data_IF_889183951207
#
_entry.id   IF_889183951207
#
_cell.length_a   1.000
_cell.length_b   1.000
_cell.length_c   1.000
_cell.angle_alpha   90.00
_cell.angle_beta   90.00
_cell.angle_gamma   90.00
#
_symmetry.space_group_name_H-M   'P 1'
#
loop_
_entity.id
_entity.type
_entity.pdbx_description
1 polymer ?
#
# COMPACT_ATOMS: atom_id res chain seq x y z
N UNK A 1 -18.92 -14.12 18.57
CA UNK A 1 -17.73 -13.03 18.45
C UNK A 1 -17.89 -11.67 18.06
N UNK A 2 -17.51 -10.87 18.80
CA UNK A 2 -18.26 -9.23 18.20
C UNK A 2 -17.12 -8.57 17.68
N UNK A 3 -16.83 -8.39 16.51
CA UNK A 3 -15.77 -7.62 15.60
C UNK A 3 -15.32 -6.54 16.17
N UNK A 4 -15.70 -6.00 16.91
CA UNK A 4 -15.20 -4.62 17.93
C UNK A 4 -14.11 -5.57 18.97
N UNK A 5 -14.80 -6.40 19.55
CA UNK A 5 -13.72 -7.15 20.45
C UNK A 5 -12.71 -7.55 19.48
N UNK A 6 -12.68 -8.36 18.68
CA UNK A 6 -11.49 -8.75 17.88
C UNK A 6 -10.34 -7.54 16.59
N UNK A 7 -10.85 -6.34 16.50
CA UNK A 7 -10.49 -5.61 16.29
C UNK A 7 -9.22 -4.45 17.75
N UNK A 8 -10.41 -4.69 18.93
CA UNK A 8 -9.80 -4.13 20.17
C UNK A 8 -9.07 -5.01 20.97
N UNK A 9 -9.24 -6.27 20.78
CA UNK A 9 -8.57 -7.16 21.46
C UNK A 9 -7.74 -8.00 20.50
N UNK A 10 -6.54 -7.55 20.66
CA UNK A 10 -5.32 -8.63 19.82
C UNK A 10 -5.28 -9.67 20.19
N UNK A 11 -6.43 -10.65 19.95
CA UNK A 11 -6.44 -12.48 20.29
C UNK A 11 -5.87 -12.95 19.16
N UNK A 12 -5.79 -14.18 19.72
CA UNK A 12 -4.98 -15.15 18.81
C UNK A 12 -5.79 -15.31 17.47
N UNK A 13 -7.11 -15.48 17.59
CA UNK A 13 -8.14 -15.60 16.37
C UNK A 13 -7.96 -14.64 15.50
N UNK A 14 -7.59 -13.19 16.04
CA UNK A 14 -7.43 -11.90 15.11
C UNK A 14 -5.91 -12.16 14.08
N UNK A 15 -4.63 -12.49 14.88
CA UNK A 15 -3.36 -12.99 14.44
C UNK A 15 -3.40 -14.07 13.59
N UNK A 16 -4.09 -14.91 13.74
CA UNK A 16 -4.72 -15.97 12.24
C UNK A 16 -5.32 -15.07 11.42
N UNK A 17 -5.83 -14.92 11.42
CA UNK A 17 -6.80 -14.38 10.60
C UNK A 17 -5.63 -12.91 9.53
N UNK A 18 -5.02 -12.78 10.09
CA UNK A 18 -4.39 -11.14 9.45
C UNK A 18 -2.75 -12.44 9.13
N UNK A 19 -2.52 -13.40 9.28
CA UNK A 19 -1.09 -13.92 8.39
C UNK A 19 -1.82 -14.65 7.96
N UNK A 20 -3.00 -15.21 7.87
CA UNK A 20 -3.61 -15.93 6.68
C UNK A 20 -3.93 -15.09 5.42
N UNK A 21 -4.61 -13.82 5.78
CA UNK A 21 -4.40 -12.44 4.84
C UNK A 21 -2.79 -11.92 4.22
N UNK A 22 -1.44 -12.02 4.95
CA UNK A 22 -0.50 -12.05 4.32
C UNK A 22 -0.37 -13.03 3.65
N UNK A 23 -0.45 -14.37 3.90
CA UNK A 23 0.17 -15.42 3.28
C UNK A 23 -0.46 -15.66 1.87
N UNK A 24 -1.91 -15.09 1.68
CA UNK A 24 -2.97 -14.86 0.28
C UNK A 24 -2.53 -13.79 -0.46
N UNK A 25 -1.88 -12.93 0.05
CA UNK A 25 -1.76 -11.45 -0.78
C UNK A 25 -0.45 -11.35 -1.29
N UNK A 26 0.78 -11.86 -0.16
CA UNK A 26 2.13 -12.07 -0.29
C UNK A 26 2.85 -12.89 -1.27
N UNK A 27 2.34 -12.99 -2.51
CA UNK A 27 3.05 -14.13 -2.64
C UNK A 27 3.46 -13.40 -4.39
N UNK A 28 5.00 -13.74 -4.80
CA UNK A 28 5.18 -13.53 -5.95
C UNK A 28 4.30 -13.74 -7.18
N UNK A 29 3.23 -13.89 -7.52
CA UNK A 29 2.17 -14.34 -8.27
C UNK A 29 1.73 -12.82 -7.88
N UNK A 30 1.15 -11.88 -7.46
CA UNK A 30 0.42 -11.14 -6.93
C UNK A 30 1.81 -9.64 -7.26
N UNK A 31 2.33 -9.90 -7.06
CA UNK A 31 3.32 -8.65 -7.23
C UNK A 31 3.07 -7.62 -8.02
N UNK A 32 2.22 -7.85 -9.14
CA UNK A 32 1.98 -6.88 -10.53
C UNK A 32 0.18 -6.50 -9.83
N UNK A 33 -0.74 -7.17 -9.30
CA UNK A 33 -1.62 -6.43 -8.53
C UNK A 33 -1.31 -6.00 -7.57
N UNK A 34 -0.23 -6.26 -6.65
CA UNK A 34 -0.39 -5.47 -5.69
C UNK A 34 0.34 -3.87 -5.95
N UNK A 35 1.26 -4.02 -6.58
CA UNK A 35 2.22 -3.02 -7.49
C UNK A 35 1.38 -1.65 -7.96
N UNK A 36 0.21 -2.15 -8.96
CA UNK A 36 -0.92 -1.44 -9.45
C UNK A 36 -1.83 -0.92 -8.56
N UNK A 37 -2.30 -1.69 -7.18
CA UNK A 37 -2.94 -1.28 -6.10
C UNK A 37 -2.40 0.03 -5.42
N UNK A 38 -1.01 -0.70 -5.14
CA UNK A 38 -0.39 0.79 -4.01
C UNK A 38 -0.07 1.90 -4.62
N UNK A 39 0.38 1.64 -6.21
CA UNK A 39 0.47 2.81 -6.76
C UNK A 39 -0.84 3.83 -6.80
N UNK A 40 -2.20 3.43 -7.18
CA UNK A 40 -3.21 3.59 -7.41
C UNK A 40 -3.62 4.23 -5.74
N UNK A 41 -3.06 3.57 -4.47
CA UNK A 41 -3.36 4.51 -3.27
C UNK A 41 -2.51 5.38 -3.13
N UNK A 42 -1.31 5.27 -3.10
CA UNK A 42 -0.51 5.71 -2.19
C UNK A 42 0.25 7.14 -3.49
N UNK A 43 -0.20 6.97 -4.12
CA UNK A 43 0.20 8.26 -5.68
C UNK A 43 -0.87 8.70 -6.63
N UNK A 44 -1.85 7.81 -6.98
CA UNK A 44 -2.67 8.12 -8.22
C UNK A 44 -3.71 8.84 -7.40
N UNK A 45 -4.23 7.80 -6.58
CA UNK A 45 -5.97 8.84 -5.57
C UNK A 45 -5.75 9.84 -4.93
N UNK A 46 -4.61 10.83 -5.29
CA UNK A 46 -4.64 11.86 -4.28
C UNK A 46 -4.40 13.06 -5.72
N UNK A 47 -3.44 14.06 -5.09
CA UNK A 47 -3.13 15.17 -5.41
C UNK A 47 -3.07 15.39 -7.60
N UNK A 48 -2.25 14.18 -7.78
CA UNK A 48 -2.28 13.75 -9.37
C UNK A 48 -3.36 13.75 -9.93
N UNK A 49 -4.11 13.15 -9.40
CA UNK A 49 -5.73 12.92 -10.06
C UNK A 49 -6.35 14.67 -9.92
N UNK A 50 -5.87 15.36 -9.45
CA UNK A 50 -6.12 16.70 -9.05
C UNK A 50 -5.70 17.43 -10.23
N UNK A 51 -4.47 17.35 -10.44
CA UNK A 51 -3.72 18.37 -11.37
C UNK A 51 -4.13 17.70 -13.03
N UNK A 52 -4.50 16.22 -12.45
CA UNK A 52 -4.47 15.84 -14.10
C UNK A 52 -5.78 16.13 -14.17
N UNK A 53 -7.20 16.03 -13.62
CA UNK A 53 -8.22 16.85 -13.40
C UNK A 53 -8.40 18.27 -14.07
N UNK A 54 -7.27 19.39 -13.31
CA UNK A 54 -7.25 20.40 -13.49
C UNK A 54 -6.39 20.79 -15.60
N UNK A 55 -6.68 19.53 -16.00
CA UNK A 55 -5.59 19.55 -17.50
C UNK A 55 -4.01 20.29 -17.41
N UNK A 56 -3.38 19.66 -16.05
CA UNK A 56 -2.32 20.37 -16.41
C UNK A 56 -0.93 18.88 -16.43
N UNK A 57 -2.03 17.81 -16.50
CA UNK A 57 -1.05 16.47 -16.62
C UNK A 57 -2.30 16.32 -18.31
N UNK A 58 -1.16 15.88 -19.19
CA UNK A 58 -2.10 14.87 -20.44
C UNK A 58 -2.37 13.14 -19.59
N UNK A 59 -3.19 12.95 -20.57
CA UNK A 59 -3.38 11.22 -20.41
C UNK A 59 -2.00 10.34 -20.96
N UNK A 60 -1.41 10.88 -21.85
CA UNK A 60 -0.19 10.72 -21.97
C UNK A 60 1.13 10.41 -20.55
N UNK A 61 1.02 12.01 -20.06
CA UNK A 61 1.67 11.95 -19.00
C UNK A 61 1.41 11.31 -17.74
N UNK A 62 0.00 11.40 -17.51
CA UNK A 62 -0.74 9.80 -16.45
C UNK A 62 -0.32 8.77 -16.34
N UNK A 63 0.08 7.88 -17.74
CA UNK A 63 0.14 6.79 -18.01
C UNK A 63 1.63 6.65 -17.50
N UNK A 64 2.84 7.31 -18.32
CA UNK A 64 4.16 7.66 -18.07
C UNK A 64 4.43 7.13 -16.81
N UNK A 65 3.62 8.10 -15.45
CA UNK A 65 3.47 8.56 -14.76
C UNK A 65 3.29 7.17 -13.62
N UNK A 66 2.13 6.68 -14.03
CA UNK A 66 1.21 5.14 -13.46
C UNK A 66 2.70 4.19 -13.13
N UNK A 67 3.20 4.07 -15.03
CA UNK A 67 3.97 3.03 -15.29
C UNK A 67 5.35 3.12 -14.62
N UNK A 68 5.92 4.33 -14.10
CA UNK A 68 7.01 4.57 -13.38
C UNK A 68 6.90 3.94 -11.60
N UNK A 69 6.11 4.42 -11.35
CA UNK A 69 5.25 4.00 -10.10
C UNK A 69 5.27 2.79 -9.57
N UNK A 70 4.30 1.86 -10.72
CA UNK A 70 4.12 0.76 -11.17
C UNK A 70 5.34 -0.11 -10.73
N UNK A 71 6.43 0.32 -11.78
CA UNK A 71 7.67 -0.77 -12.36
C UNK A 71 8.46 -0.39 -10.52
N UNK A 72 8.80 0.81 -9.94
CA UNK A 72 9.35 1.18 -9.03
C UNK A 72 8.26 0.51 -7.81
N UNK A 73 7.01 0.26 -7.52
CA UNK A 73 6.88 -0.43 -6.11
C UNK A 73 6.69 -1.70 -6.16
N UNK A 74 7.12 -2.33 -8.16
CA UNK A 74 7.37 -4.08 -7.93
C UNK A 74 8.79 -4.57 -7.64
N UNK A 75 9.54 -3.31 -7.88
CA UNK A 75 10.56 -3.55 -7.17
C UNK A 75 11.52 -3.60 -5.54
N UNK A 76 10.17 -3.11 -4.84
CA UNK A 76 10.12 -3.21 -3.28
C UNK A 76 9.31 -3.99 -3.04
N UNK A 77 8.32 -4.52 -3.65
CA UNK A 77 7.05 -5.74 -3.32
C UNK A 77 8.20 -6.70 -3.53
N UNK A 78 9.06 -7.02 -4.42
CA UNK A 78 9.64 -8.20 -5.24
C UNK A 78 10.70 -8.38 -3.75
N UNK A 79 10.93 -7.40 -3.62
CA UNK A 79 12.34 -7.22 -2.38
C UNK A 79 11.25 -8.15 -0.99
N UNK A 80 10.02 -7.41 -0.66
CA UNK A 80 9.72 -7.45 0.84
C UNK A 80 9.16 -9.03 0.55
N UNK A 81 8.94 -9.65 -0.50
CA UNK A 81 8.37 -10.90 -0.55
C UNK A 81 8.84 -12.01 -0.78
N UNK A 82 10.32 -11.89 -1.29
CA UNK A 82 11.65 -12.33 -1.33
C UNK A 82 12.64 -12.38 -0.12
N UNK A 83 12.30 -11.64 0.65
CA UNK A 83 12.73 -11.83 1.70
C UNK A 83 14.20 -11.29 1.76
N UNK A 84 14.35 -10.14 0.72
CA UNK A 84 15.65 -9.85 0.43
C UNK A 84 16.51 -8.28 1.26
N UNK A 85 16.53 -8.37 2.71
CA UNK A 85 16.64 -7.52 3.25
C UNK A 85 17.69 -6.45 3.30
N UNK A 86 19.07 -6.98 2.44
CA UNK A 86 20.10 -6.25 2.10
C UNK A 86 20.27 -5.04 1.40
N UNK A 87 19.33 -5.98 0.71
CA UNK A 87 18.76 -4.96 -1.15
C UNK A 87 17.98 -4.12 -0.87
N UNK A 88 16.93 -4.27 0.06
CA UNK A 88 15.96 -3.32 0.51
C UNK A 88 16.63 -2.44 1.60
N UNK A 89 17.27 -2.73 2.59
CA UNK A 89 18.28 -1.84 3.48
C UNK A 89 19.06 -0.79 2.55
N UNK A 90 19.47 -1.21 1.51
CA UNK A 90 20.42 0.13 0.58
C UNK A 90 19.56 0.62 -0.03
N UNK A 91 18.34 0.22 -0.66
CA UNK A 91 17.66 1.09 -1.43
C UNK A 91 17.09 2.26 -0.52
N UNK A 92 16.80 1.90 0.70
CA UNK A 92 16.19 2.86 2.00
C UNK A 92 17.45 3.79 1.79
N UNK A 93 18.32 3.37 2.65
CA UNK A 93 19.72 3.93 2.69
C UNK A 93 19.90 4.65 1.57
N UNK A 94 20.40 4.76 0.57
CA UNK A 94 20.82 5.11 -1.04
C UNK A 94 19.48 6.55 -0.60
N UNK A 95 18.01 6.29 -0.62
CA UNK A 95 16.97 7.48 -1.04
C UNK A 95 17.05 8.81 -0.23
N UNK A 96 16.91 7.71 1.31
CA UNK A 96 17.06 8.29 2.44
C UNK A 96 17.72 9.53 2.46
N UNK A 97 18.78 9.90 1.46
CA UNK A 97 19.89 11.29 1.41
C UNK A 97 19.20 12.21 0.72
N UNK A 98 17.74 11.64 -0.01
CA UNK A 98 17.40 12.90 -0.84
C UNK A 98 16.29 13.25 -0.69
N UNK A 99 15.71 13.56 0.79
CA UNK A 99 14.70 14.02 1.28
C UNK A 99 14.76 14.99 3.05
N UNK A 100 15.60 14.62 3.25
CA UNK A 100 16.14 15.35 4.66
C UNK A 100 15.39 16.84 4.53
N UNK A 101 14.70 17.70 3.26
CA UNK A 101 13.83 18.63 3.47
C UNK A 101 12.94 18.56 3.83
N UNK A 102 12.00 17.60 3.71
CA UNK A 102 10.70 16.78 3.62
C UNK A 102 10.37 17.29 5.14
N UNK A 103 8.99 17.17 5.04
CA UNK A 103 7.92 17.14 6.52
C UNK A 103 7.84 15.74 6.82
N UNK A 104 7.98 15.80 8.16
CA UNK A 104 7.64 14.19 9.09
C UNK A 104 6.34 13.17 7.92
N UNK A 105 6.76 12.16 7.71
CA UNK A 105 5.76 11.21 7.78
C UNK A 105 4.51 11.45 8.65
N UNK A 106 3.26 11.19 7.56
CA UNK A 106 2.33 11.24 8.60
C UNK A 106 1.30 9.91 8.32
N UNK A 107 0.68 9.11 8.99
CA UNK A 107 0.31 8.25 8.24
C UNK A 107 -1.27 8.39 7.93
N UNK A 108 -1.60 8.14 6.54
CA UNK A 108 -3.04 7.92 6.51
C UNK A 108 -3.58 7.31 5.72
N UNK A 109 -4.73 6.91 6.11
CA UNK A 109 -4.75 5.15 5.75
C UNK A 109 -6.31 5.42 4.63
N UNK A 110 -6.28 6.36 4.11
CA UNK A 110 -7.26 6.92 3.03
C UNK A 110 -8.44 6.21 3.51
N UNK A 111 -9.12 6.30 4.64
CA UNK A 111 -10.22 5.82 5.17
C UNK A 111 -10.39 4.36 5.59
N UNK A 112 -9.22 3.51 5.10
CA UNK A 112 -9.25 1.51 4.97
C UNK A 112 -9.57 1.31 6.46
N UNK A 113 -9.55 1.86 7.36
CA UNK A 113 -9.57 1.52 8.77
C UNK A 113 -11.36 1.39 8.65
N UNK A 114 -11.49 2.58 8.70
CA UNK A 114 -13.26 2.58 8.53
C UNK A 114 -13.58 1.70 7.60
N UNK A 115 -13.52 0.95 6.68
CA UNK A 115 -13.91 0.99 5.92
C UNK A 115 -13.98 -1.22 5.83
N UNK A 116 -12.78 -1.29 6.05
CA UNK A 116 -12.23 -2.80 6.60
C UNK A 116 -13.74 -3.16 8.08
N UNK A 117 -13.67 -1.87 8.73
CA UNK A 117 -14.59 -2.32 9.76
C UNK A 117 -15.85 -2.39 9.83
N UNK A 118 -16.50 -1.64 8.36
CA UNK A 118 -18.12 -1.92 7.86
C UNK A 118 -17.76 -2.93 7.53
N UNK A 119 -16.79 -3.80 6.23
CA UNK A 119 -16.78 -5.00 5.72
C UNK A 119 -17.15 -6.16 6.98
N UNK A 120 -16.08 -6.41 8.20
CA UNK A 120 -16.26 -7.11 8.79
C UNK A 120 -17.74 -7.15 9.37
N UNK A 121 -18.34 -5.86 10.30
CA UNK A 121 -19.61 -6.24 10.61
C UNK A 121 -20.70 -6.63 9.68
N UNK A 122 -20.11 -6.68 8.44
CA UNK A 122 -21.06 -7.68 7.78
C UNK A 122 -21.25 -9.22 7.84
N UNK A 123 -19.79 -9.62 8.14
CA UNK A 123 -19.94 -11.15 8.39
C UNK A 123 -20.34 -11.52 9.28
N UNK A 124 -20.98 -10.58 10.24
CA UNK A 124 -21.73 -11.35 11.78
C UNK A 124 -22.94 -11.02 11.64
N UNK A 125 -23.97 -11.07 9.75
CA UNK A 125 -25.16 -10.85 10.08
C UNK A 125 -25.64 -12.22 9.26
#
# INVERSE_FOLDING_TARGET
MIIEDLINNIDEDYHELNQKAFERVMIAENIDTISKALTNFAFRSGPVEDIHSNHQLTQTDMKTLNNFMVNRLSYVVKLIIEGRGIELEYLIRSNALFNSDWDAAEEDDGDNFYLVKQELLKWNR
#
